data_IF_174468423570
#
_entry.id   IF_174468423570
#
_cell.length_a   1.000
_cell.length_b   1.000
_cell.length_c   1.000
_cell.angle_alpha   90.00
_cell.angle_beta   90.00
_cell.angle_gamma   90.00
#
_symmetry.space_group_name_H-M   'P 1'
#
loop_
_entity.id
_entity.type
_entity.pdbx_description
1 polymer ?
#
# COMPACT_ATOMS: atom_id res chain seq x y z
N UNK A 1 -19.65 7.25 -23.00
CA UNK A 1 -20.28 7.87 -22.87
C UNK A 1 -21.01 8.61 -21.63
N UNK A 2 -20.83 9.75 -21.61
CA UNK A 2 -21.26 11.28 -21.83
C UNK A 2 -22.41 11.30 -21.17
N UNK A 3 -22.22 11.39 -19.49
CA UNK A 3 -22.98 12.29 -18.63
C UNK A 3 -22.75 13.24 -18.24
N UNK A 4 -21.67 13.62 -17.98
CA UNK A 4 -20.71 14.83 -17.19
C UNK A 4 -21.10 16.35 -17.80
N UNK A 5 -21.58 16.46 -18.57
CA UNK A 5 -21.76 17.89 -19.34
C UNK A 5 -22.97 18.41 -18.77
N UNK A 6 -24.30 18.09 -18.38
CA UNK A 6 -25.08 19.07 -17.76
C UNK A 6 -25.13 19.99 -16.98
N UNK A 7 -24.36 19.57 -15.68
CA UNK A 7 -23.89 20.11 -14.33
C UNK A 7 -23.27 21.59 -14.67
N UNK A 8 -22.18 21.39 -15.37
CA UNK A 8 -21.57 22.61 -15.53
C UNK A 8 -21.72 23.92 -15.99
N UNK A 9 -22.66 23.07 -16.80
CA UNK A 9 -23.54 24.72 -17.59
C UNK A 9 -24.45 25.30 -16.34
N UNK A 10 -25.27 24.63 -15.86
CA UNK A 10 -26.31 25.08 -15.04
C UNK A 10 -25.58 26.50 -14.06
N UNK A 11 -24.37 25.70 -13.60
CA UNK A 11 -23.24 26.90 -12.86
C UNK A 11 -22.74 27.73 -13.67
N UNK A 12 -22.57 28.14 -14.41
CA UNK A 12 -22.10 29.11 -15.95
C UNK A 12 -23.30 30.03 -16.04
N UNK A 13 -24.60 29.33 -16.48
CA UNK A 13 -25.95 30.28 -16.84
C UNK A 13 -25.99 30.97 -15.08
N UNK A 14 -25.91 30.87 -14.28
CA UNK A 14 -26.22 31.29 -12.51
C UNK A 14 -25.29 32.58 -12.40
N UNK A 15 -24.00 32.43 -12.87
CA UNK A 15 -22.85 33.27 -12.75
C UNK A 15 -23.11 34.54 -13.42
N UNK A 16 -23.52 33.92 -14.67
CA UNK A 16 -23.89 35.52 -15.57
C UNK A 16 -25.01 36.17 -15.36
N UNK A 17 -26.11 36.06 -14.76
CA UNK A 17 -27.34 36.62 -13.57
C UNK A 17 -27.04 37.65 -13.34
N UNK A 18 -25.88 36.82 -12.21
CA UNK A 18 -25.33 38.10 -10.84
C UNK A 18 -24.50 39.10 -11.32
N UNK A 19 -23.52 38.80 -12.91
CA UNK A 19 -22.63 39.77 -13.10
C UNK A 19 -23.60 40.77 -13.93
N UNK A 20 -24.55 40.96 -14.24
CA UNK A 20 -26.22 41.77 -14.74
C UNK A 20 -26.61 42.83 -14.25
N UNK A 21 -26.74 42.43 -12.89
CA UNK A 21 -27.32 43.61 -11.88
C UNK A 21 -26.75 44.68 -11.28
N UNK A 22 -25.38 45.18 -11.74
CA UNK A 22 -24.32 45.73 -11.36
C UNK A 22 -23.64 47.21 -12.40
N UNK A 23 -24.99 47.15 -13.50
CA UNK A 23 -24.29 48.18 -14.30
C UNK A 23 -25.40 48.85 -14.95
N UNK A 24 -26.00 49.23 -13.39
CA UNK A 24 -27.13 50.96 -14.00
C UNK A 24 -26.71 51.48 -12.83
N UNK A 25 -27.12 52.51 -13.14
CA UNK A 25 -25.64 53.79 -12.42
C UNK A 25 -26.87 54.70 -11.79
N UNK A 26 -26.45 54.12 -10.62
CA UNK A 26 -26.65 54.82 -9.15
C UNK A 26 -26.07 53.84 -7.77
N UNK A 27 -25.30 55.29 -6.96
CA UNK A 27 -25.00 54.48 -5.42
C UNK A 27 -25.85 54.00 -4.97
N UNK A 28 -25.34 52.66 -4.35
CA UNK A 28 -26.28 51.75 -3.54
C UNK A 28 -26.36 52.38 -2.05
N UNK A 29 -26.93 52.31 -1.39
CA UNK A 29 -27.22 52.93 -0.23
C UNK A 29 -26.71 51.77 0.89
N UNK A 30 -25.73 52.63 2.21
CA UNK A 30 -24.86 51.92 3.26
C UNK A 30 -25.63 50.79 3.92
N UNK A 31 -26.99 50.13 3.79
CA UNK A 31 -27.57 49.07 3.83
C UNK A 31 -27.18 47.60 3.27
N UNK A 32 -27.19 48.05 2.09
CA UNK A 32 -26.82 46.71 1.39
C UNK A 32 -25.63 45.85 1.04
N UNK A 33 -24.57 46.62 1.52
CA UNK A 33 -23.43 46.26 1.89
C UNK A 33 -22.94 45.12 3.24
N UNK A 34 -24.24 45.25 4.22
CA UNK A 34 -23.86 44.26 5.21
C UNK A 34 -24.41 42.82 4.89
N UNK A 35 -25.70 42.81 4.22
CA UNK A 35 -26.40 41.44 4.11
C UNK A 35 -25.46 40.77 3.02
N UNK A 36 -24.39 41.21 2.02
CA UNK A 36 -23.98 40.98 1.26
C UNK A 36 -22.74 40.22 1.49
N UNK A 37 -22.07 41.18 3.00
CA UNK A 37 -21.03 40.64 3.58
C UNK A 37 -21.11 39.23 4.30
N UNK A 38 -22.52 39.21 4.91
CA UNK A 38 -23.02 37.88 6.37
C UNK A 38 -22.93 36.54 5.02
N UNK A 39 -23.82 37.11 3.37
CA UNK A 39 -23.74 36.20 2.49
C UNK A 39 -22.49 35.41 2.07
N UNK A 40 -21.58 36.24 1.69
CA UNK A 40 -19.62 36.27 1.39
C UNK A 40 -19.35 35.34 2.70
N UNK A 41 -19.46 35.34 3.97
CA UNK A 41 -19.23 35.05 4.81
C UNK A 41 -19.77 33.19 5.33
N UNK A 42 -20.49 33.37 4.97
CA UNK A 42 -21.31 31.57 4.71
C UNK A 42 -20.69 30.97 3.82
N UNK A 43 -20.25 31.54 2.38
CA UNK A 43 -20.11 30.90 1.29
C UNK A 43 -18.59 30.29 2.09
N UNK A 44 -17.76 31.19 2.40
CA UNK A 44 -16.36 31.10 2.79
C UNK A 44 -16.41 29.72 3.95
N UNK A 45 -17.11 29.76 4.43
CA UNK A 45 -17.27 28.47 5.40
C UNK A 45 -17.39 27.22 4.49
N UNK A 46 -18.50 27.28 3.77
CA UNK A 46 -19.23 26.36 2.84
C UNK A 46 -17.89 26.19 2.04
N UNK A 47 -17.28 27.02 1.40
CA UNK A 47 -15.96 26.25 0.32
C UNK A 47 -14.86 25.63 1.29
N UNK A 48 -14.28 26.25 3.27
CA UNK A 48 -13.64 25.43 3.60
C UNK A 48 -13.61 23.83 3.68
N UNK A 49 -14.84 23.88 4.22
CA UNK A 49 -15.34 22.18 4.12
C UNK A 49 -15.28 21.49 2.89
N UNK A 50 -15.39 22.34 1.61
CA UNK A 50 -15.19 21.62 0.43
C UNK A 50 -13.79 21.47 -0.03
N UNK A 51 -12.52 22.43 0.93
CA UNK A 51 -11.13 22.25 0.71
C UNK A 51 -10.65 21.52 1.72
N UNK A 52 -11.64 21.19 2.87
CA UNK A 52 -11.05 19.99 4.06
C UNK A 52 -11.48 18.84 3.10
N UNK A 53 -12.64 18.51 2.05
CA UNK A 53 -12.89 17.36 1.53
C UNK A 53 -12.05 16.99 0.14
N UNK A 54 -11.26 18.11 0.36
CA UNK A 54 -10.01 17.87 -0.62
C UNK A 54 -8.88 16.42 -0.65
N UNK A 55 -8.82 16.19 0.53
CA UNK A 55 -8.16 15.12 1.12
C UNK A 55 -7.99 13.24 0.99
N UNK A 56 -9.76 13.31 0.41
CA UNK A 56 -10.32 12.23 0.42
C UNK A 56 -10.26 11.49 -1.39
N UNK A 57 -8.81 10.80 -1.48
CA UNK A 57 -8.90 10.12 -2.04
C UNK A 57 -10.12 9.34 -2.89
N UNK A 58 -10.24 9.48 -4.33
CA UNK A 58 -11.12 9.22 -5.38
C UNK A 58 -11.65 7.64 -4.88
N UNK A 59 -13.18 7.45 -4.94
CA UNK A 59 -13.54 5.75 -4.17
C UNK A 59 -12.68 4.72 -4.68
N UNK A 60 -12.35 5.02 -6.03
CA UNK A 60 -11.87 3.89 -6.78
C UNK A 60 -9.98 3.95 -6.45
N UNK A 61 -9.52 4.87 -6.03
CA UNK A 61 -8.00 4.89 -5.44
C UNK A 61 -7.76 4.51 -4.01
N UNK A 62 -8.98 4.44 -3.19
CA UNK A 62 -9.19 3.66 -1.91
C UNK A 62 -9.30 2.39 -2.15
N UNK A 63 -10.09 1.78 -3.00
CA UNK A 63 -10.39 0.26 -3.01
C UNK A 63 -9.21 0.02 -3.64
N UNK A 64 -8.71 0.16 -4.63
CA UNK A 64 -7.31 -0.16 -5.31
C UNK A 64 -5.81 -0.23 -4.23
N UNK A 65 -6.13 0.53 -3.42
CA UNK A 65 -5.54 0.52 -2.13
C UNK A 65 -5.71 -0.33 -0.85
N UNK A 66 -6.81 -0.81 -1.20
CA UNK A 66 -7.53 -1.91 0.03
C UNK A 66 -7.13 -3.19 -0.42
N UNK A 67 -7.66 -3.84 -1.69
CA UNK A 67 -7.29 -4.56 -2.52
C UNK A 67 -5.97 -5.04 -2.42
N UNK A 68 -4.49 -4.24 -3.29
CA UNK A 68 -3.20 -4.37 -2.83
C UNK A 68 -3.06 -4.47 -1.20
N UNK A 69 -3.74 -4.04 -0.48
CA UNK A 69 -3.25 -4.24 1.02
C UNK A 69 -3.66 -5.38 1.63
N UNK A 70 -5.20 -6.04 0.67
CA UNK A 70 -5.45 -7.40 1.32
C UNK A 70 -4.65 -8.22 0.78
N UNK A 71 -4.47 -8.22 -0.85
CA UNK A 71 -3.31 -9.35 -1.67
C UNK A 71 -2.06 -9.71 -0.78
N UNK A 72 -1.13 -8.26 -0.22
CA UNK A 72 0.26 -8.44 0.01
C UNK A 72 0.05 -9.11 1.12
N UNK A 73 -1.03 -8.43 2.50
CA UNK A 73 -1.34 -9.25 3.47
C UNK A 73 -1.35 -10.50 3.12
N UNK A 74 -2.02 -11.36 2.43
CA UNK A 74 -2.39 -12.77 2.53
C UNK A 74 -0.95 -13.40 1.82
N UNK A 75 -0.39 -12.70 0.90
CA UNK A 75 0.20 -13.51 0.15
C UNK A 75 1.94 -13.66 1.25
N UNK A 76 2.28 -12.82 2.16
CA UNK A 76 2.90 -12.56 2.84
C UNK A 76 2.79 -13.53 4.38
N UNK A 77 1.44 -13.91 4.84
CA UNK A 77 1.42 -14.74 5.73
C UNK A 77 1.05 -16.16 5.12
N UNK A 78 0.72 -16.36 4.01
CA UNK A 78 0.97 -17.60 3.58
C UNK A 78 2.84 -17.94 3.54
N UNK A 79 3.07 -17.02 2.94
CA UNK A 79 4.82 -17.20 2.44
C UNK A 79 5.38 -17.29 4.02
N UNK A 80 4.80 -17.17 5.29
CA UNK A 80 5.29 -17.12 6.78
C UNK A 80 5.18 -18.28 7.53
N UNK A 81 3.65 -18.99 7.29
CA UNK A 81 3.26 -20.00 7.24
C UNK A 81 3.80 -21.33 6.63
N UNK A 82 4.40 -21.10 5.41
CA UNK A 82 5.00 -22.29 4.48
C UNK A 82 7.08 -22.31 4.82
N UNK A 83 7.64 -21.16 5.63
CA UNK A 83 8.45 -21.35 6.12
C UNK A 83 8.44 -21.72 7.72
N UNK A 84 7.77 -21.75 8.35
CA UNK A 84 7.36 -22.03 9.71
C UNK A 84 6.95 -23.79 9.16
N UNK A 85 6.12 -23.96 8.92
CA UNK A 85 6.12 -25.35 8.18
C UNK A 85 7.26 -25.75 8.03
N UNK A 86 7.89 -25.58 6.47
CA UNK A 86 9.26 -26.06 5.93
C UNK A 86 10.38 -26.15 7.09
N UNK A 87 10.47 -25.32 8.27
CA UNK A 87 11.64 -24.96 9.39
C UNK A 87 11.14 -26.96 9.93
N UNK A 88 9.79 -26.66 10.67
CA UNK A 88 9.76 -27.86 11.59
C UNK A 88 9.39 -29.30 11.04
N UNK A 89 8.79 -28.83 9.94
CA UNK A 89 9.30 -30.69 9.06
C UNK A 89 10.52 -31.05 8.45
N UNK A 90 10.98 -30.77 7.05
CA UNK A 90 11.88 -30.93 6.35
C UNK A 90 13.34 -30.68 7.32
N UNK A 91 13.61 -29.03 7.60
CA UNK A 91 14.87 -28.86 8.17
C UNK A 91 15.01 -29.43 9.89
N UNK A 92 13.95 -29.78 10.73
CA UNK A 92 13.79 -30.49 11.81
C UNK A 92 14.27 -31.98 11.27
N UNK A 93 13.62 -32.55 10.85
CA UNK A 93 14.23 -33.79 10.09
C UNK A 93 15.35 -33.94 9.76
N UNK A 94 15.83 -32.70 9.33
CA UNK A 94 17.14 -33.20 8.48
C UNK A 94 17.95 -32.64 9.21
N UNK A 95 18.48 -31.97 10.58
CA UNK A 95 18.72 -31.71 11.98
C UNK A 95 18.89 -32.64 13.05
N UNK A 96 17.98 -33.85 12.72
CA UNK A 96 17.84 -34.96 13.90
C UNK A 96 18.31 -36.36 12.78
N UNK A 97 18.80 -36.03 11.64
CA UNK A 97 19.26 -37.20 10.99
C UNK A 97 20.87 -37.51 11.39
N UNK A 98 20.63 -38.66 12.32
CA UNK A 98 22.39 -38.71 13.10
C UNK A 98 23.71 -39.07 11.72
N UNK A 99 22.94 -39.23 10.52
CA UNK A 99 24.09 -39.71 9.42
C UNK A 99 24.67 -38.29 8.90
N UNK A 100 24.38 -37.28 8.91
CA UNK A 100 24.55 -35.62 8.61
C UNK A 100 26.02 -35.65 9.18
N UNK A 101 27.34 -35.12 8.52
CA UNK A 101 28.61 -34.68 9.08
C UNK A 101 28.34 -33.47 9.98
N UNK A 102 29.35 -32.51 11.18
CA UNK A 102 29.22 -31.82 11.49
C UNK A 102 29.34 -30.47 10.81
N UNK A 103 29.54 -30.75 9.76
CA UNK A 103 29.52 -29.51 8.54
C UNK A 103 28.77 -28.72 8.22
N UNK A 104 27.72 -29.85 7.48
CA UNK A 104 26.36 -30.03 7.16
C UNK A 104 25.18 -29.42 8.49
N UNK A 105 25.45 -30.12 9.51
CA UNK A 105 24.95 -29.64 10.43
C UNK A 105 24.58 -28.40 10.88
N UNK A 106 25.80 -27.58 11.20
CA UNK A 106 26.19 -26.25 11.25
C UNK A 106 25.43 -25.46 10.12
N UNK A 107 25.45 -26.21 8.71
CA UNK A 107 24.79 -24.89 7.90
C UNK A 107 23.46 -25.42 8.14
N UNK A 108 23.00 -26.39 8.33
CA UNK A 108 21.15 -26.32 9.05
C UNK A 108 20.90 -25.60 9.96
N UNK A 109 21.57 -25.61 10.42
CA UNK A 109 21.54 -24.42 12.05
C UNK A 109 21.57 -23.54 11.61
N UNK A 110 22.58 -22.69 11.05
CA UNK A 110 22.58 -21.47 10.13
C UNK A 110 20.97 -21.33 9.38
N UNK A 111 20.68 -22.31 8.42
CA UNK A 111 19.43 -22.15 8.35
C UNK A 111 18.48 -21.46 9.03
N UNK A 112 18.30 -22.69 10.20
CA UNK A 112 17.27 -22.26 11.11
C UNK A 112 17.14 -20.77 11.19
N UNK A 113 17.93 -20.44 11.66
CA UNK A 113 18.52 -18.82 11.96
C UNK A 113 18.05 -17.97 11.53
N UNK A 114 18.08 -18.03 9.97
CA UNK A 114 17.82 -17.37 8.73
C UNK A 114 16.36 -17.41 8.34
N UNK A 115 15.94 -19.08 8.26
CA UNK A 115 14.66 -19.14 8.47
C UNK A 115 13.55 -17.78 8.96
N UNK A 116 13.71 -18.28 10.71
CA UNK A 116 13.21 -17.53 11.18
C UNK A 116 13.78 -16.33 11.37
N UNK A 117 14.45 -15.52 10.56
CA UNK A 117 14.95 -13.93 10.34
C UNK A 117 14.13 -13.46 9.16
N UNK A 118 13.34 -14.60 8.35
CA UNK A 118 12.93 -14.13 7.43
C UNK A 118 11.64 -14.25 7.57
N UNK A 119 10.81 -15.25 8.45
CA UNK A 119 9.61 -14.69 8.87
C UNK A 119 9.27 -13.83 9.72
N UNK A 120 9.72 -13.06 10.63
CA UNK A 120 10.32 -11.95 11.45
C UNK A 120 10.46 -10.67 10.38
N UNK A 121 10.59 -10.55 8.54
CA UNK A 121 11.09 -9.53 8.19
C UNK A 121 9.46 -9.80 7.36
N UNK A 122 8.97 -10.79 7.13
CA UNK A 122 7.47 -10.85 6.28
C UNK A 122 6.61 -10.59 7.69
N UNK A 123 6.69 -10.59 9.01
CA UNK A 123 5.54 -10.06 9.92
C UNK A 123 6.05 -9.02 9.66
N UNK A 124 7.07 -8.20 9.74
CA UNK A 124 7.34 -6.57 9.76
C UNK A 124 6.43 -6.17 8.70
N UNK A 125 6.86 -6.86 7.62
CA UNK A 125 6.55 -6.62 6.12
C UNK A 125 4.85 -6.40 5.89
N UNK A 126 3.98 -7.29 6.78
CA UNK A 126 2.93 -7.38 6.81
C UNK A 126 1.97 -6.13 7.72
N UNK A 127 2.91 -5.38 8.86
CA UNK A 127 2.45 -4.64 9.68
C UNK A 127 2.52 -3.45 8.68
N UNK A 128 3.61 -3.29 8.16
CA UNK A 128 3.98 -1.98 7.55
C UNK A 128 2.89 -1.73 6.05
N UNK A 129 2.36 -2.66 5.31
CA UNK A 129 1.09 -3.27 4.86
C UNK A 129 -0.06 -2.74 4.85
N UNK A 130 -0.23 -3.06 6.26
CA UNK A 130 -1.17 -2.39 7.03
C UNK A 130 -0.99 -0.97 7.84
N UNK A 131 -0.08 -0.32 7.70
CA UNK A 131 0.40 1.14 8.42
C UNK A 131 0.27 2.17 7.44
N UNK A 132 0.36 1.24 5.55
CA UNK A 132 0.21 1.90 4.73
C UNK A 132 2.27 2.16 4.51
N UNK A 133 2.72 2.03 5.01
CA UNK A 133 4.26 2.41 4.73
C UNK A 133 4.35 1.51 3.71
N UNK A 134 4.65 1.65 2.48
CA UNK A 134 5.04 0.50 1.39
C UNK A 134 6.69 0.61 1.12
N UNK A 135 7.16 2.14 1.22
CA UNK A 135 8.94 1.84 1.29
C UNK A 135 9.29 0.57 2.16
N UNK A 136 9.01 0.81 3.76
CA UNK A 136 9.31 0.23 4.57
C UNK A 136 8.79 -1.37 4.43
N UNK A 137 7.54 -1.53 4.19
CA UNK A 137 7.19 -2.88 3.79
C UNK A 137 7.87 -3.85 2.15
N UNK A 138 8.58 -2.65 0.91
CA UNK A 138 9.45 -3.23 0.48
C UNK A 138 10.79 -3.53 0.99
N UNK A 139 11.42 -2.76 2.25
CA UNK A 139 12.59 -3.18 2.15
C UNK A 139 12.71 -4.77 3.13
N UNK A 140 11.51 -4.86 3.99
CA UNK A 140 11.29 -6.28 4.67
C UNK A 140 11.43 -7.11 3.70
N UNK A 141 10.50 -7.15 2.61
CA UNK A 141 10.01 -7.76 1.61
C UNK A 141 11.58 -8.39 0.55
N UNK A 142 12.35 -7.43 0.69
CA UNK A 142 13.89 -7.49 0.36
C UNK A 142 14.66 -8.49 2.02
N UNK A 143 14.46 -8.37 2.70
CA UNK A 143 15.12 -8.90 3.56
C UNK A 143 14.22 -10.30 3.96
N UNK A 144 13.33 -10.54 3.56
CA UNK A 144 13.18 -11.93 3.42
C UNK A 144 13.37 -12.86 2.15
N UNK A 145 13.89 -12.24 1.01
CA UNK A 145 14.20 -12.83 0.32
C UNK A 145 16.19 -12.85 0.52
N UNK A 146 16.88 -12.38 1.28
CA UNK A 146 18.02 -12.04 1.26
C UNK A 146 17.78 -13.46 2.09
N UNK A 147 17.27 -13.30 3.70
CA UNK A 147 17.29 -14.61 4.64
C UNK A 147 17.20 -15.52 3.72
N UNK A 148 15.95 -15.85 3.37
CA UNK A 148 16.34 -17.23 2.49
C UNK A 148 17.45 -17.94 1.79
N UNK A 149 17.91 -16.53 1.13
CA UNK A 149 19.16 -17.10 0.59
C UNK A 149 20.46 -17.08 1.26
N UNK A 150 20.52 -16.79 2.08
CA UNK A 150 21.74 -17.12 3.13
C UNK A 150 21.56 -18.26 3.69
N UNK A 151 20.73 -18.95 3.68
CA UNK A 151 20.74 -20.54 3.73
C UNK A 151 21.39 -21.37 2.88
N UNK A 152 22.50 -21.47 3.06
CA UNK A 152 23.28 -22.45 1.75
C UNK A 152 23.08 -23.88 1.78
N UNK A 153 22.06 -24.67 1.55
CA UNK A 153 21.80 -26.37 1.62
C UNK A 153 21.75 -26.46 -0.01
N UNK A 154 22.61 -27.16 -0.69
CA UNK A 154 22.86 -27.58 -1.63
C UNK A 154 21.63 -28.23 -1.86
N UNK A 155 20.75 -29.27 -1.08
CA UNK A 155 20.36 -30.19 -1.08
C UNK A 155 19.01 -29.75 -2.49
N UNK A 156 18.32 -30.66 -3.06
CA UNK A 156 17.44 -30.02 -3.95
C UNK A 156 16.27 -29.93 -3.06
N UNK A 157 15.91 -30.35 -2.13
CA UNK A 157 14.46 -29.75 -1.14
C UNK A 157 14.78 -28.26 -0.35
N UNK A 158 15.85 -28.33 -0.24
CA UNK A 158 15.91 -26.78 0.35
C UNK A 158 16.63 -25.38 -1.04
N UNK A 159 17.33 -26.43 -2.43
CA UNK A 159 17.23 -25.44 -3.42
C UNK A 159 15.60 -24.89 -3.94
N UNK A 160 14.93 -25.95 -3.65
CA UNK A 160 13.01 -25.55 -4.55
C UNK A 160 12.54 -24.95 -3.36
N UNK A 161 12.81 -24.73 -2.26
CA UNK A 161 12.05 -24.54 -1.25
C UNK A 161 12.35 -22.97 -1.17
N UNK A 162 13.85 -21.96 -1.49
CA UNK A 162 14.63 -21.27 -1.72
C UNK A 162 13.99 -20.77 -2.78
N UNK A 163 13.73 -21.20 -4.34
CA UNK A 163 13.37 -21.08 -5.47
C UNK A 163 11.82 -20.37 -5.36
N UNK A 164 10.69 -21.17 -4.81
CA UNK A 164 9.47 -20.73 -4.37
C UNK A 164 9.47 -19.91 -3.41
N UNK A 165 10.13 -19.54 -2.52
CA UNK A 165 10.28 -18.68 -1.64
C UNK A 165 10.59 -16.64 -1.97
N UNK A 166 11.85 -17.36 -3.17
CA UNK A 166 11.91 -16.03 -3.89
C UNK A 166 11.06 -15.86 -4.80
N UNK A 167 10.35 -16.64 -5.51
CA UNK A 167 8.80 -16.17 -6.39
C UNK A 167 8.05 -15.21 -5.56
N UNK A 168 7.69 -16.11 -4.28
CA UNK A 168 6.48 -15.47 -3.44
C UNK A 168 6.50 -14.19 -2.94
N UNK A 169 8.13 -13.78 -2.52
CA UNK A 169 8.71 -12.36 -2.23
C UNK A 169 8.74 -11.26 -3.14
N UNK A 170 9.17 -12.17 -4.91
CA UNK A 170 9.38 -11.08 -5.93
C UNK A 170 8.28 -10.63 -6.16
N UNK A 171 7.12 -11.65 -6.31
CA UNK A 171 5.30 -11.04 -6.55
C UNK A 171 5.29 -10.02 -5.80
N UNK A 172 5.47 -10.40 -4.52
CA UNK A 172 5.07 -9.33 -3.07
C UNK A 172 5.95 -7.84 -3.18
N UNK A 173 7.34 -7.99 -3.57
CA UNK A 173 7.91 -6.63 -4.59
C UNK A 173 7.40 -5.80 -5.42
N UNK A 174 7.27 -6.68 -6.53
CA UNK A 174 6.28 -6.24 -7.97
C UNK A 174 5.04 -5.55 -8.07
N UNK A 175 4.12 -6.16 -6.84
CA UNK A 175 2.91 -5.28 -6.54
C UNK A 175 3.04 -3.98 -5.86
N UNK A 176 4.49 -3.97 -4.54
CA UNK A 176 4.44 -2.96 -3.90
C UNK A 176 5.53 -2.10 -4.55
N UNK A 177 6.39 -2.32 -5.69
CA UNK A 177 6.60 -0.93 -6.57
C UNK A 177 5.68 -0.73 -7.73
N UNK A 178 4.86 -1.25 -8.36
CA UNK A 178 3.55 -1.10 -9.06
C UNK A 178 2.73 -0.13 -8.67
N UNK A 179 2.46 -0.31 -7.01
CA UNK A 179 1.86 0.80 -6.24
C UNK A 179 2.38 1.94 -6.09
N UNK A 180 3.93 2.38 -5.80
CA UNK A 180 4.62 3.16 -5.41
C UNK A 180 4.88 4.02 -6.73
N UNK A 181 5.23 3.78 -7.70
CA UNK A 181 5.55 4.28 -9.31
C UNK A 181 4.84 3.50 -10.35
N UNK A 182 3.74 3.91 -10.17
CA UNK A 182 2.38 3.51 -11.28
C UNK A 182 2.90 4.21 -12.75
N UNK A 183 3.88 5.18 -12.98
CA UNK A 183 4.39 5.30 -14.26
C UNK A 183 5.17 4.87 -15.04
N UNK A 184 5.91 4.14 -14.05
CA UNK A 184 6.88 2.67 -14.71
C UNK A 184 6.32 1.34 -14.90
N UNK A 185 4.75 1.09 -14.67
CA UNK A 185 4.69 -0.67 -14.52
C UNK A 185 3.93 -0.89 -16.12
#
# INVERSE_FOLDING_TARGET
MAVFNTRLAALLISLSIVLSAASAADPPSPSAFEEVSSYLSGIKEHFRFLQESSYASPPEEQAAKDALTHYLTEHMEAAIKQVEEFSWTTLAKRLNDSSIDDYTKNALLHCEEVYKSAVEAMHNGVKNVWDGDFVQARAETHEFINNINACDDSSMEFQTFAEWAREVGGDCLAKIVEYMDPEDS
#
